data_IF_027893595879
#
_entry.id   IF_027893595879
#
_cell.length_a   1.000
_cell.length_b   1.000
_cell.length_c   1.000
_cell.angle_alpha   90.00
_cell.angle_beta   90.00
_cell.angle_gamma   90.00
#
_symmetry.space_group_name_H-M   'P 1'
#
loop_
_entity.id
_entity.type
_entity.pdbx_description
1 polymer ?
#
# COMPACT_ATOMS: atom_id res chain seq x y z
N UNK A 1 41.08 -4.98 11.24
CA UNK A 1 39.64 -4.66 12.44
C UNK A 1 39.86 -5.92 12.68
N UNK A 2 39.83 -6.75 13.79
CA UNK A 2 40.06 -8.04 14.26
C UNK A 2 39.04 -8.56 14.31
N UNK A 3 38.64 -9.50 13.76
CA UNK A 3 37.35 -10.20 13.74
C UNK A 3 36.82 -11.00 15.12
N UNK A 4 35.77 -10.06 15.78
CA UNK A 4 35.04 -9.83 16.81
C UNK A 4 34.90 -11.42 17.07
N UNK A 5 36.25 -12.43 17.28
CA UNK A 5 35.78 -13.72 17.70
C UNK A 5 36.61 -13.50 18.74
N UNK A 6 36.38 -14.24 20.19
CA UNK A 6 36.71 -14.31 21.12
C UNK A 6 37.07 -15.95 21.90
N UNK A 7 37.72 -16.03 21.98
CA UNK A 7 38.14 -17.84 22.98
C UNK A 7 37.93 -17.28 24.28
N UNK A 8 36.92 -18.52 24.90
CA UNK A 8 36.15 -18.68 26.03
C UNK A 8 36.25 -20.27 26.41
N UNK A 9 36.48 -20.34 27.77
CA UNK A 9 36.61 -21.57 28.43
C UNK A 9 35.69 -21.93 29.86
N UNK A 10 34.52 -22.81 29.66
CA UNK A 10 33.38 -22.98 30.57
C UNK A 10 34.29 -24.37 31.38
N UNK A 11 34.23 -24.03 32.68
CA UNK A 11 34.68 -25.03 33.39
C UNK A 11 33.42 -25.74 34.60
N UNK A 12 32.95 -26.86 34.02
CA UNK A 12 31.52 -27.47 34.53
C UNK A 12 31.91 -27.67 35.90
N UNK A 13 33.02 -27.87 36.83
CA UNK A 13 33.06 -28.51 38.33
C UNK A 13 33.47 -27.00 38.95
N UNK A 14 33.23 -25.55 38.16
CA UNK A 14 33.46 -24.22 39.25
C UNK A 14 32.44 -23.87 38.47
N UNK A 15 31.81 -24.07 37.65
CA UNK A 15 30.67 -23.48 37.15
C UNK A 15 30.66 -21.61 36.31
N UNK A 16 32.40 -21.70 35.88
CA UNK A 16 32.83 -20.56 35.67
C UNK A 16 33.07 -20.26 34.40
N UNK A 17 32.85 -19.67 33.33
CA UNK A 17 33.28 -19.13 32.00
C UNK A 17 34.47 -17.89 32.05
N UNK A 18 35.49 -18.51 31.43
CA UNK A 18 36.50 -17.34 31.58
C UNK A 18 36.54 -16.87 29.79
N UNK A 19 37.12 -15.78 29.55
CA UNK A 19 36.52 -15.25 28.23
C UNK A 19 37.91 -14.26 27.88
N UNK A 20 38.44 -14.57 27.05
CA UNK A 20 39.96 -13.72 26.60
C UNK A 20 40.52 -13.74 25.06
N UNK A 21 41.18 -12.84 24.63
CA UNK A 21 41.59 -12.82 23.63
C UNK A 21 42.61 -13.32 22.94
N UNK A 22 43.00 -14.02 23.91
CA UNK A 22 44.79 -14.96 23.83
C UNK A 22 43.95 -15.99 25.16
N UNK A 23 44.34 -17.67 25.04
CA UNK A 23 44.26 -18.48 25.83
C UNK A 23 44.88 -18.22 27.11
N UNK A 24 46.52 -17.20 26.70
CA UNK A 24 46.86 -17.50 27.79
C UNK A 24 46.48 -16.55 28.76
N UNK A 25 45.86 -15.34 28.41
CA UNK A 25 45.42 -14.03 29.35
C UNK A 25 43.98 -14.53 29.19
N UNK A 26 43.23 -14.46 29.99
CA UNK A 26 41.62 -14.59 30.24
C UNK A 26 41.77 -12.81 30.61
N UNK A 27 40.72 -12.33 30.01
CA UNK A 27 39.75 -10.69 29.76
C UNK A 27 38.90 -10.91 31.08
N UNK A 28 38.37 -11.52 31.12
CA UNK A 28 37.21 -11.82 32.05
C UNK A 28 36.35 -13.69 32.53
N UNK A 29 36.55 -13.02 34.27
CA UNK A 29 35.71 -14.59 34.75
C UNK A 29 34.90 -14.15 34.90
N UNK A 30 33.86 -14.81 34.32
CA UNK A 30 31.65 -15.16 34.82
C UNK A 30 31.36 -16.51 35.32
N UNK A 31 30.73 -16.29 36.43
CA UNK A 31 29.73 -17.32 36.82
C UNK A 31 29.30 -17.66 36.23
N UNK A 32 28.48 -18.69 35.88
CA UNK A 32 27.37 -19.64 34.72
C UNK A 32 26.36 -18.29 35.08
N UNK A 33 25.64 -18.30 36.30
CA UNK A 33 24.28 -17.29 36.56
C UNK A 33 24.58 -15.65 36.18
N UNK A 34 26.06 -15.22 36.37
CA UNK A 34 25.99 -13.83 36.02
C UNK A 34 25.87 -13.92 34.40
N UNK A 35 26.53 -15.09 33.43
CA UNK A 35 26.59 -15.25 31.98
C UNK A 35 24.85 -14.88 31.32
N UNK A 36 24.76 -15.96 32.55
CA UNK A 36 22.81 -15.92 31.97
C UNK A 36 21.72 -14.82 32.44
N UNK A 37 22.41 -13.57 33.38
CA UNK A 37 22.03 -12.43 33.60
C UNK A 37 22.45 -11.41 32.37
N UNK A 38 23.35 -11.54 31.41
CA UNK A 38 24.12 -10.62 30.81
C UNK A 38 22.63 -11.08 29.39
N UNK A 39 22.01 -12.32 29.08
CA UNK A 39 21.38 -12.70 27.90
C UNK A 39 20.18 -11.91 27.92
N UNK A 40 19.15 -11.56 26.86
CA UNK A 40 17.81 -11.05 26.84
C UNK A 40 16.86 -12.22 27.43
N UNK A 41 16.05 -11.97 27.70
CA UNK A 41 14.93 -12.44 29.08
C UNK A 41 14.44 -13.51 27.97
N UNK A 42 14.22 -13.67 26.80
CA UNK A 42 14.25 -14.59 25.98
C UNK A 42 15.04 -16.03 25.22
N UNK A 43 16.55 -15.75 25.70
CA UNK A 43 17.54 -16.73 25.38
C UNK A 43 17.89 -17.46 26.93
N UNK A 44 17.38 -16.93 27.77
CA UNK A 44 17.99 -17.23 29.26
C UNK A 44 17.85 -18.97 29.52
N UNK A 45 16.39 -19.34 28.89
CA UNK A 45 15.66 -19.95 29.45
C UNK A 45 16.53 -21.26 28.30
N UNK A 46 16.77 -21.19 26.95
CA UNK A 46 17.65 -21.93 26.42
C UNK A 46 19.15 -22.15 26.74
N UNK A 47 20.22 -20.95 26.98
CA UNK A 47 21.61 -20.93 27.90
C UNK A 47 21.29 -21.81 28.67
N UNK A 48 20.17 -21.55 29.97
CA UNK A 48 20.05 -22.28 30.93
C UNK A 48 20.25 -23.92 30.88
N UNK A 49 19.51 -24.24 29.72
CA UNK A 49 19.60 -25.83 29.46
C UNK A 49 20.68 -26.10 28.75
N UNK A 50 21.26 -25.53 28.00
CA UNK A 50 22.87 -25.52 27.42
C UNK A 50 23.73 -25.78 28.56
N UNK A 51 23.70 -25.13 30.15
CA UNK A 51 24.69 -25.04 30.75
C UNK A 51 24.01 -26.27 31.59
N UNK A 52 23.23 -26.63 31.81
CA UNK A 52 23.00 -28.09 32.63
C UNK A 52 23.59 -29.06 32.17
N UNK A 53 23.37 -29.11 30.72
CA UNK A 53 23.74 -30.43 29.90
C UNK A 53 25.47 -30.08 29.87
N UNK A 54 26.24 -28.94 29.97
CA UNK A 54 27.27 -28.93 30.20
C UNK A 54 27.88 -29.13 31.34
N UNK A 55 27.45 -28.63 32.67
CA UNK A 55 27.81 -29.16 33.85
C UNK A 55 27.60 -30.65 33.79
N UNK A 56 26.66 -31.28 33.36
CA UNK A 56 26.34 -32.73 33.52
C UNK A 56 27.25 -33.88 32.63
N UNK A 57 27.97 -32.79 32.02
CA UNK A 57 29.61 -33.64 30.97
C UNK A 57 28.68 -34.34 29.44
N UNK A 58 27.49 -33.80 29.13
CA UNK A 58 26.74 -34.73 28.43
C UNK A 58 27.31 -34.36 27.16
N UNK A 59 27.49 -33.13 26.86
CA UNK A 59 27.45 -32.65 25.47
C UNK A 59 28.93 -32.95 24.75
N UNK A 60 28.88 -33.60 23.30
CA UNK A 60 29.81 -33.80 22.28
C UNK A 60 30.32 -32.53 21.63
N UNK A 61 29.00 -31.24 21.63
CA UNK A 61 29.67 -30.46 20.58
C UNK A 61 28.51 -29.47 21.22
N UNK A 62 28.36 -28.21 21.25
CA UNK A 62 27.08 -27.29 21.39
C UNK A 62 27.75 -25.87 20.32
N UNK A 63 26.14 -25.32 20.02
CA UNK A 63 25.93 -24.18 19.56
C UNK A 63 24.88 -23.40 20.17
N UNK A 64 25.39 -22.38 20.21
CA UNK A 64 24.23 -21.23 21.23
C UNK A 64 24.42 -19.45 20.49
N UNK A 65 23.54 -19.63 19.80
CA UNK A 65 22.94 -17.88 19.64
C UNK A 65 22.42 -17.26 20.55
N UNK A 66 23.13 -16.21 20.79
CA UNK A 66 22.11 -15.49 22.48
C UNK A 66 22.26 -14.11 21.69
N UNK A 67 20.97 -13.09 22.03
CA UNK A 67 21.14 -11.68 22.61
C UNK A 67 21.66 -11.29 23.81
N UNK A 68 21.98 -10.24 23.98
CA UNK A 68 22.66 -9.37 25.12
C UNK A 68 21.89 -8.58 25.90
N UNK A 69 22.02 -7.97 26.58
CA UNK A 69 21.53 -6.58 27.56
C UNK A 69 22.55 -6.07 26.87
N UNK A 70 23.42 -6.05 26.68
CA UNK A 70 24.14 -5.36 25.33
C UNK A 70 23.84 -4.59 24.13
N UNK A 71 24.22 -3.53 24.01
CA UNK A 71 23.91 -2.34 22.91
C UNK A 71 25.10 -2.53 22.18
N UNK A 72 25.17 -2.34 21.04
CA UNK A 72 26.33 -2.75 19.83
C UNK A 72 26.28 -0.99 19.36
N UNK A 73 26.83 -0.75 18.32
CA UNK A 73 27.21 0.82 18.50
C UNK A 73 26.05 1.48 17.49
N UNK A 74 25.38 0.45 17.13
CA UNK A 74 23.89 1.11 16.10
C UNK A 74 23.08 1.35 17.34
N UNK A 75 23.12 1.60 18.75
CA UNK A 75 22.00 0.96 20.08
C UNK A 75 21.08 -0.29 20.11
N UNK A 76 21.43 -1.20 19.11
CA UNK A 76 20.57 -2.17 18.90
C UNK A 76 21.11 -3.67 19.86
N UNK A 77 20.41 -4.18 20.29
CA UNK A 77 20.87 -5.68 21.28
C UNK A 77 21.85 -6.70 20.31
N UNK A 78 23.17 -6.57 21.13
CA UNK A 78 24.20 -7.13 20.40
C UNK A 78 24.23 -9.20 20.52
N UNK A 79 24.49 -9.72 19.64
CA UNK A 79 24.21 -11.07 18.97
C UNK A 79 25.20 -11.58 19.40
N UNK A 80 25.32 -12.65 20.10
CA UNK A 80 26.87 -13.72 20.01
C UNK A 80 26.37 -14.89 20.06
N UNK A 81 27.27 -15.94 19.18
CA UNK A 81 27.27 -16.94 18.98
C UNK A 81 28.51 -17.75 19.38
N UNK A 82 28.06 -18.61 20.35
CA UNK A 82 28.91 -19.66 21.37
C UNK A 82 28.91 -21.18 20.13
N UNK A 83 30.22 -21.79 19.87
CA UNK A 83 30.53 -22.83 19.07
C UNK A 83 31.33 -23.52 20.21
N UNK A 84 31.10 -24.37 20.75
CA UNK A 84 32.03 -25.40 21.86
C UNK A 84 32.06 -27.10 21.72
N UNK A 85 33.38 -26.94 22.27
CA UNK A 85 33.61 -28.60 21.86
C UNK A 85 34.23 -29.00 23.57
N UNK A 86 34.23 -30.03 24.11
CA UNK A 86 34.70 -30.64 25.51
C UNK A 86 35.96 -30.89 25.12
N UNK A 87 37.28 -30.91 26.37
CA UNK A 87 38.59 -30.59 26.16
C UNK A 87 38.65 -32.24 27.07
N UNK A 88 38.87 -33.08 26.85
CA UNK A 88 39.29 -33.84 27.82
C UNK A 88 40.57 -34.12 28.89
N UNK A 89 40.54 -34.58 30.30
CA UNK A 89 41.61 -35.08 30.66
C UNK A 89 41.37 -36.17 31.36
N UNK A 90 42.56 -37.15 31.32
CA UNK A 90 42.04 -38.49 31.95
C UNK A 90 41.12 -39.24 31.54
N UNK A 91 40.79 -39.13 30.14
CA UNK A 91 39.08 -39.70 29.83
C UNK A 91 37.63 -38.73 30.19
N UNK A 92 38.07 -37.92 30.75
CA UNK A 92 37.25 -37.00 31.59
C UNK A 92 36.88 -35.84 30.85
N UNK A 93 36.14 -35.16 30.93
CA UNK A 93 35.66 -33.69 30.05
C UNK A 93 35.86 -32.95 30.86
N UNK A 94 37.13 -32.50 31.19
CA UNK A 94 37.97 -31.25 31.92
C UNK A 94 37.22 -29.96 31.95
N UNK A 95 37.10 -29.46 30.69
CA UNK A 95 36.29 -28.04 30.70
C UNK A 95 35.89 -27.94 29.13
N UNK A 96 34.99 -27.12 28.45
CA UNK A 96 34.42 -27.24 27.22
C UNK A 96 35.49 -25.37 26.45
N UNK A 97 35.95 -25.76 25.90
CA UNK A 97 36.44 -24.57 25.06
C UNK A 97 35.39 -23.94 23.96
N UNK A 98 35.64 -22.60 23.87
CA UNK A 98 34.49 -22.43 23.23
C UNK A 98 35.01 -21.47 22.07
N UNK A 99 34.74 -21.00 21.24
CA UNK A 99 34.51 -19.64 20.24
C UNK A 99 33.71 -19.24 20.40
N UNK A 100 33.50 -17.94 20.61
CA UNK A 100 32.14 -16.59 20.99
C UNK A 100 32.83 -15.94 19.97
N UNK A 101 31.29 -15.44 18.50
CA UNK A 101 31.87 -14.38 18.01
C UNK A 101 30.52 -13.37 18.00
N UNK A 102 30.52 -12.25 17.28
CA UNK A 102 29.74 -11.43 17.18
C UNK A 102 28.79 -11.56 16.24
N UNK A 103 28.06 -11.75 15.99
CA UNK A 103 27.08 -12.11 14.92
C UNK A 103 25.68 -10.78 14.89
N UNK A 104 25.86 -9.86 15.38
CA UNK A 104 24.90 -8.97 15.62
C UNK A 104 24.72 -8.43 13.83
N UNK A 105 25.29 -8.03 13.22
CA UNK A 105 25.41 -7.81 11.61
C UNK A 105 24.93 -8.98 11.02
N UNK A 106 24.85 -10.17 11.22
CA UNK A 106 24.14 -11.30 10.35
C UNK A 106 22.97 -11.37 10.90
N UNK A 107 22.61 -11.53 12.18
CA UNK A 107 21.35 -11.15 12.38
C UNK A 107 20.32 -10.35 11.92
N UNK A 108 21.29 -9.05 12.17
CA UNK A 108 20.49 -8.29 11.45
C UNK A 108 20.16 -8.16 9.85
N UNK A 109 21.24 -8.36 9.34
CA UNK A 109 21.17 -8.92 7.75
C UNK A 109 19.82 -10.50 7.74
N UNK A 110 19.92 -10.87 8.26
CA UNK A 110 19.04 -12.52 8.41
C UNK A 110 17.42 -11.80 8.37
N UNK A 111 17.17 -10.76 9.60
CA UNK A 111 15.60 -9.94 9.73
C UNK A 111 15.83 -9.05 8.55
N UNK A 112 16.63 -8.87 8.18
CA UNK A 112 16.16 -7.52 6.55
C UNK A 112 15.83 -8.69 5.55
N UNK A 113 16.59 -9.62 5.41
CA UNK A 113 16.39 -10.74 4.30
C UNK A 113 14.71 -11.40 4.87
N UNK A 114 14.59 -11.11 5.81
CA UNK A 114 13.21 -12.04 6.31
C UNK A 114 12.04 -11.08 5.91
N UNK A 115 12.10 -9.94 6.41
CA UNK A 115 11.60 -8.69 5.48
C UNK A 115 11.53 -8.53 4.14
N UNK A 116 12.57 -8.50 3.42
CA UNK A 116 11.98 -8.81 2.15
C UNK A 116 11.77 -9.17 1.51
N UNK A 117 11.82 -10.73 1.93
CA UNK A 117 11.39 -12.02 1.23
C UNK A 117 10.16 -11.76 1.37
N UNK A 118 9.40 -11.65 2.55
CA UNK A 118 7.77 -11.50 3.43
C UNK A 118 7.53 -10.59 2.07
N UNK A 119 7.99 -9.22 1.89
CA UNK A 119 7.85 -8.45 0.80
C UNK A 119 7.30 -8.70 -0.49
N UNK A 120 8.23 -9.57 -0.50
CA UNK A 120 8.62 -10.19 -1.61
C UNK A 120 7.58 -11.33 -2.60
N UNK A 121 7.21 -11.98 -1.77
CA UNK A 121 6.07 -12.96 -1.56
C UNK A 121 4.27 -12.37 -1.23
N UNK A 122 4.20 -11.60 -0.41
CA UNK A 122 2.84 -10.68 -0.55
C UNK A 122 2.63 -10.02 -1.71
N UNK A 123 4.06 -9.65 -2.54
CA UNK A 123 4.00 -8.88 -4.15
C UNK A 123 3.29 -9.90 -5.30
N UNK A 124 4.35 -10.75 -5.07
CA UNK A 124 3.97 -11.93 -5.75
C UNK A 124 2.19 -12.33 -5.75
N UNK A 125 2.13 -13.18 -4.63
CA UNK A 125 0.39 -13.55 -4.12
C UNK A 125 -0.36 -12.07 -4.95
N UNK A 126 0.17 -11.08 -4.43
CA UNK A 126 -1.06 -10.00 -4.75
C UNK A 126 -0.57 -10.00 -6.45
N UNK A 127 -0.03 -10.32 -7.19
CA UNK A 127 -0.01 -10.35 -8.45
C UNK A 127 -0.53 -11.22 -8.95
N UNK A 128 -0.33 -12.46 -8.57
CA UNK A 128 -0.61 -14.04 -9.02
C UNK A 128 -2.65 -13.73 -9.31
N UNK A 129 -2.88 -13.11 -7.93
CA UNK A 129 -4.47 -13.09 -7.62
C UNK A 129 -5.33 -12.34 -8.24
N UNK A 130 -4.54 -11.12 -8.45
CA UNK A 130 -5.09 -9.58 -9.19
C UNK A 130 -4.55 -9.96 -11.09
N UNK A 131 -4.34 -10.74 -11.95
CA UNK A 131 -4.03 -11.41 -12.93
C UNK A 131 -5.08 -12.74 -13.42
N UNK A 132 -5.20 -12.99 -12.23
CA UNK A 132 -6.70 -14.34 -12.37
C UNK A 132 -7.89 -13.20 -11.85
N UNK A 133 -8.01 -12.57 -11.35
CA UNK A 133 -9.19 -11.48 -11.50
C UNK A 133 -9.57 -11.01 -12.10
N UNK A 134 -8.56 -10.33 -12.95
CA UNK A 134 -8.47 -9.28 -14.14
C UNK A 134 -9.09 -9.86 -15.34
N UNK A 135 -8.59 -11.05 -15.42
CA UNK A 135 -8.98 -12.31 -16.62
C UNK A 135 -10.77 -12.49 -16.58
N UNK A 136 -11.17 -12.49 -15.46
CA UNK A 136 -12.76 -12.85 -15.21
C UNK A 136 -13.57 -11.19 -14.90
N UNK A 137 -13.06 -10.91 -14.70
CA UNK A 137 -13.31 -9.41 -15.07
C UNK A 137 -13.90 -8.71 -16.72
N UNK A 138 -12.63 -8.75 -17.34
CA UNK A 138 -12.58 -8.95 -18.71
C UNK A 138 -13.39 -9.37 -19.40
N UNK A 139 -13.62 -11.23 -18.99
CA UNK A 139 -14.43 -12.20 -19.71
C UNK A 139 -16.18 -11.66 -19.61
N UNK A 140 -16.22 -11.48 -18.60
CA UNK A 140 -17.51 -10.83 -18.31
C UNK A 140 -18.16 -10.29 -19.42
N UNK A 141 -17.63 -9.08 -19.64
CA UNK A 141 -18.31 -7.78 -20.50
C UNK A 141 -17.84 -8.35 -21.40
N UNK A 142 -16.56 -8.80 -21.90
CA UNK A 142 -16.25 -9.03 -23.20
C UNK A 142 -17.32 -9.98 -23.59
N UNK A 143 -17.84 -11.25 -23.17
CA UNK A 143 -19.02 -12.41 -23.56
C UNK A 143 -20.27 -11.34 -23.88
N UNK A 144 -20.67 -10.62 -22.84
CA UNK A 144 -21.49 -9.96 -23.37
C UNK A 144 -21.83 -9.08 -24.36
N UNK A 145 -20.89 -8.46 -24.64
CA UNK A 145 -20.56 -7.94 -25.84
C UNK A 145 -20.60 -9.10 -27.32
N UNK A 146 -20.05 -10.21 -27.38
CA UNK A 146 -19.94 -11.00 -28.05
C UNK A 146 -21.28 -11.38 -28.42
N UNK A 147 -21.96 -11.75 -27.03
CA UNK A 147 -23.53 -12.28 -26.99
C UNK A 147 -24.42 -11.98 -27.69
N UNK A 148 -24.23 -10.37 -27.43
CA UNK A 148 -25.50 -9.21 -28.19
C UNK A 148 -25.23 -9.02 -29.06
N UNK A 149 -23.96 -9.11 -29.36
CA UNK A 149 -23.49 -8.87 -31.03
C UNK A 149 -24.25 -9.79 -32.31
N UNK A 150 -23.64 -11.16 -31.52
CA UNK A 150 -24.58 -12.38 -32.17
C UNK A 150 -26.41 -12.35 -32.71
N UNK A 151 -26.58 -11.99 -31.50
CA UNK A 151 -27.99 -11.69 -31.23
C UNK A 151 -28.38 -10.52 -32.29
N UNK A 152 -27.81 -9.44 -32.42
CA UNK A 152 -28.08 -8.54 -33.03
C UNK A 152 -27.65 -8.98 -34.82
N UNK A 153 -26.65 -10.05 -35.01
CA UNK A 153 -26.55 -10.55 -36.66
C UNK A 153 -27.76 -11.72 -36.85
N UNK A 154 -28.54 -12.21 -35.70
CA UNK A 154 -29.34 -13.26 -35.58
C UNK A 154 -30.87 -12.31 -36.23
N UNK A 155 -31.61 -13.65 -36.76
CA UNK A 155 -33.30 -13.00 -36.71
C UNK A 155 -33.81 -12.70 -35.46
N UNK A 156 -33.97 -11.48 -35.32
CA UNK A 156 -34.52 -10.66 -34.23
C UNK A 156 -35.39 -9.12 -34.22
N UNK A 157 -36.39 -9.15 -33.15
CA UNK A 157 -37.28 -8.12 -33.43
C UNK A 157 -36.74 -6.74 -33.11
N UNK A 158 -36.65 -5.58 -34.32
CA UNK A 158 -36.29 -4.73 -34.40
C UNK A 158 -36.83 -3.82 -33.18
N UNK A 159 -37.48 -3.76 -32.50
CA UNK A 159 -37.80 -3.07 -31.04
C UNK A 159 -36.68 -3.57 -30.10
N UNK A 160 -36.12 -4.59 -30.24
CA UNK A 160 -34.71 -5.23 -29.33
C UNK A 160 -33.49 -4.63 -29.65
N UNK A 161 -33.47 -3.90 -31.07
CA UNK A 161 -32.45 -3.10 -31.80
C UNK A 161 -31.53 -2.33 -30.62
N UNK A 162 -32.47 -1.53 -30.34
CA UNK A 162 -31.89 -0.20 -29.05
C UNK A 162 -31.18 -0.97 -28.00
N UNK A 163 -31.69 -2.06 -27.37
CA UNK A 163 -31.55 -2.71 -25.81
C UNK A 163 -30.19 -3.83 -26.47
N UNK A 164 -29.87 -4.67 -27.55
CA UNK A 164 -28.65 -4.58 -27.70
C UNK A 164 -27.60 -3.83 -28.28
N UNK A 165 -27.92 -2.73 -28.39
CA UNK A 165 -26.70 -1.23 -28.69
C UNK A 165 -26.13 -1.21 -27.71
N UNK A 166 -27.21 -0.41 -26.83
CA UNK A 166 -27.60 -0.32 -25.23
C UNK A 166 -26.06 -0.64 -24.34
N UNK A 167 -26.34 -2.56 -24.13
CA UNK A 167 -25.84 -3.58 -23.74
C UNK A 167 -24.43 -3.61 -24.22
N UNK A 168 -24.14 -3.76 -25.78
CA UNK A 168 -22.88 -3.36 -26.07
C UNK A 168 -22.08 -2.11 -25.83
N UNK A 169 -22.82 -1.24 -25.74
CA UNK A 169 -21.84 -0.15 -25.26
C UNK A 169 -21.64 0.22 -23.80
N UNK A 170 -22.59 -0.34 -23.25
CA UNK A 170 -22.70 -0.24 -21.70
C UNK A 170 -21.06 -1.17 -20.95
N UNK A 171 -21.12 -2.81 -22.04
CA UNK A 171 -20.25 -3.64 -21.40
C UNK A 171 -18.66 -3.00 -22.47
N UNK A 172 -19.09 -2.63 -23.30
CA UNK A 172 -17.39 -1.83 -23.90
C UNK A 172 -16.85 -0.62 -23.41
N UNK A 173 -17.96 0.16 -22.59
CA UNK A 173 -17.56 1.21 -21.69
C UNK A 173 -16.55 1.05 -20.53
N UNK A 174 -17.51 -0.48 -19.86
CA UNK A 174 -17.04 -0.84 -18.57
C UNK A 174 -15.42 -1.71 -19.41
N UNK A 175 -15.41 -2.27 -20.20
CA UNK A 175 -14.27 -3.13 -20.62
C UNK A 175 -12.72 -1.69 -20.69
N UNK A 176 -13.16 -0.68 -21.36
CA UNK A 176 -12.67 0.57 -21.33
C UNK A 176 -11.70 0.97 -19.93
N UNK A 177 -12.45 1.25 -19.17
CA UNK A 177 -12.64 1.59 -18.10
C UNK A 177 -12.26 0.66 -17.02
N UNK A 178 -11.73 -0.26 -17.08
CA UNK A 178 -11.25 -1.83 -16.36
C UNK A 178 -9.76 -1.93 -17.14
N UNK A 179 -9.56 -1.70 -18.49
CA UNK A 179 -8.10 -1.37 -19.41
C UNK A 179 -7.69 -0.55 -18.62
N UNK A 180 -7.67 1.10 -18.64
CA UNK A 180 -7.55 2.35 -18.24
C UNK A 180 -7.12 2.15 -16.60
N UNK A 181 -7.91 1.33 -15.65
CA UNK A 181 -7.38 1.36 -14.29
C UNK A 181 -6.76 0.25 -13.93
N UNK A 182 -6.00 -0.78 -15.09
CA UNK A 182 -5.00 -1.80 -14.87
C UNK A 182 -3.87 -0.92 -15.66
N UNK A 183 -3.21 -0.15 -17.10
CA UNK A 183 -2.94 0.48 -17.05
C UNK A 183 -2.47 1.78 -15.87
N UNK A 184 -3.19 2.27 -15.82
CA UNK A 184 -2.92 2.98 -14.80
C UNK A 184 -2.03 2.59 -13.81
N UNK A 185 -2.69 1.60 -12.74
CA UNK A 185 -1.64 0.99 -11.52
C UNK A 185 -1.02 0.22 -11.91
N UNK A 186 -0.44 -0.04 -13.31
CA UNK A 186 0.67 -0.35 -13.80
C UNK A 186 1.86 0.54 -13.99
N UNK A 187 1.52 1.75 -14.68
CA UNK A 187 2.16 2.98 -14.20
C UNK A 187 2.81 3.48 -13.08
N UNK A 188 1.88 3.51 -12.08
CA UNK A 188 2.32 3.66 -10.65
C UNK A 188 2.93 2.78 -10.44
N UNK A 189 2.89 1.55 -10.63
CA UNK A 189 3.83 0.67 -9.59
C UNK A 189 5.41 0.82 -10.45
N UNK A 190 5.48 1.24 -11.56
CA UNK A 190 6.31 1.35 -12.39
C UNK A 190 6.82 2.93 -11.99
N UNK A 191 6.73 3.16 -11.67
CA UNK A 191 7.00 4.63 -10.83
C UNK A 191 7.06 5.93 -12.35
N UNK A 192 6.17 5.60 -13.07
CA UNK A 192 5.81 6.39 -14.45
C UNK A 192 5.07 7.69 -14.16
N UNK A 193 4.50 7.39 -13.62
CA UNK A 193 3.52 8.37 -13.26
C UNK A 193 4.00 10.06 -13.03
N UNK A 194 4.43 10.86 -13.73
CA UNK A 194 4.74 12.11 -13.48
C UNK A 194 3.58 13.04 -12.78
N UNK A 195 3.86 13.55 -11.58
CA UNK A 195 3.23 15.08 -10.85
C UNK A 195 3.13 16.01 -11.33
N UNK A 196 1.64 16.46 -11.56
CA UNK A 196 2.60 17.98 -12.39
C UNK A 196 1.07 18.72 -11.55
N UNK A 197 1.51 19.23 -11.01
CA UNK A 197 1.25 20.53 -10.07
C UNK A 197 0.56 21.94 -11.08
N UNK A 198 -0.60 22.26 -10.97
CA UNK A 198 -1.14 23.83 -11.10
C UNK A 198 -1.25 24.59 -10.04
N UNK A 199 -1.98 25.83 -10.07
CA UNK A 199 -2.33 26.44 -9.33
C UNK A 199 -3.92 26.71 -9.60
N UNK A 200 -4.71 26.60 -8.88
CA UNK A 200 -6.13 26.72 -9.30
C UNK A 200 -6.82 26.44 -7.72
N UNK A 201 -8.10 27.41 -8.17
CA UNK A 201 -9.27 27.80 -7.00
C UNK A 201 -9.75 26.38 -6.33
N UNK A 202 -9.60 26.14 -5.29
CA UNK A 202 -10.06 24.75 -4.75
C UNK A 202 -10.86 24.14 -4.14
N UNK A 203 -11.67 25.35 -3.56
CA UNK A 203 -13.50 25.21 -3.69
C UNK A 203 -14.23 24.94 -5.14
N UNK A 204 -13.65 25.45 -6.02
CA UNK A 204 -15.07 25.53 -7.19
C UNK A 204 -14.18 24.47 -7.88
N UNK A 205 -12.88 24.14 -7.94
CA UNK A 205 -12.41 22.82 -8.49
C UNK A 205 -13.01 21.40 -8.08
N UNK A 206 -13.51 21.27 -6.30
CA UNK A 206 -13.81 20.55 -5.55
C UNK A 206 -14.70 20.46 -6.13
N UNK A 207 -16.03 21.32 -5.81
CA UNK A 207 -17.36 20.80 -6.24
C UNK A 207 -17.41 21.19 -7.40
N UNK A 208 -16.39 21.15 -8.94
CA UNK A 208 -16.92 20.74 -10.04
C UNK A 208 -16.57 19.05 -10.30
N UNK A 209 -15.77 18.72 -9.95
CA UNK A 209 -15.39 17.34 -9.67
C UNK A 209 -16.00 16.67 -8.93
N UNK A 210 -16.59 16.67 -7.77
CA UNK A 210 -18.21 16.44 -6.87
C UNK A 210 -19.07 16.05 -8.04
N UNK A 211 -19.48 17.18 -8.77
CA UNK A 211 -20.70 17.15 -9.49
C UNK A 211 -20.05 16.04 -10.73
N UNK A 212 -19.29 15.99 -11.36
CA UNK A 212 -18.90 15.32 -12.27
C UNK A 212 -19.36 13.81 -12.23
N UNK A 213 -18.61 13.58 -10.68
CA UNK A 213 -18.67 11.73 -9.90
C UNK A 213 -20.04 11.27 -9.74
N UNK A 214 -21.18 12.57 -9.45
CA UNK A 214 -22.29 12.22 -8.95
C UNK A 214 -23.09 12.58 -10.14
N UNK A 215 -22.87 12.83 -11.56
CA UNK A 215 -23.69 12.95 -12.58
C UNK A 215 -24.33 11.76 -13.16
N UNK A 216 -23.82 10.39 -13.14
CA UNK A 216 -23.60 9.14 -13.71
C UNK A 216 -24.59 7.93 -12.73
N UNK A 217 -24.78 8.50 -11.45
CA UNK A 217 -25.38 7.76 -10.76
C UNK A 217 -26.02 8.00 -9.33
N UNK A 218 -26.57 9.50 -8.95
CA UNK A 218 -27.26 9.62 -7.74
C UNK A 218 -28.78 9.26 -7.94
N UNK A 219 -29.11 8.41 -7.43
CA UNK A 219 -30.46 7.79 -7.73
C UNK A 219 -31.21 8.77 -6.80
N UNK A 220 -32.36 8.65 -7.08
CA UNK A 220 -33.74 9.25 -6.53
C UNK A 220 -33.92 9.26 -5.60
N UNK A 221 -33.55 10.24 -4.37
CA UNK A 221 -34.33 10.27 -3.23
C UNK A 221 -32.41 9.96 -2.22
N UNK A 222 -32.17 10.23 -3.00
CA UNK A 222 -30.43 10.74 -2.39
C UNK A 222 -29.96 11.73 -2.09
N UNK A 223 -29.82 12.51 -1.10
CA UNK A 223 -29.01 13.87 -1.13
C UNK A 223 -27.67 14.48 -0.96
N UNK A 224 -26.95 15.16 -1.39
CA UNK A 224 -26.00 15.37 -1.59
C UNK A 224 -25.49 16.82 -1.24
N UNK A 225 -24.75 16.15 -0.49
CA UNK A 225 -23.82 17.83 0.13
C UNK A 225 -22.52 17.97 -0.23
N UNK A 226 -21.97 18.68 -0.33
CA UNK A 226 -21.00 19.37 -0.24
C UNK A 226 -20.37 20.86 0.39
N UNK A 227 -19.60 20.43 1.55
CA UNK A 227 -19.22 21.47 2.63
C UNK A 227 -17.85 21.92 2.40
N UNK A 228 -17.97 23.29 1.80
CA UNK A 228 -16.78 23.85 2.00
C UNK A 228 -16.29 25.25 2.73
N UNK A 229 -15.28 25.07 3.43
CA UNK A 229 -14.66 25.98 4.23
C UNK A 229 -14.63 27.50 4.14
N UNK A 230 -14.19 27.69 2.80
CA UNK A 230 -13.72 28.42 2.46
C UNK A 230 -14.43 29.23 0.83
N UNK A 231 -14.77 30.66 0.54
CA UNK A 231 -15.19 31.01 -0.82
C UNK A 231 -14.16 30.82 -1.57
N UNK A 232 -12.81 30.92 -1.69
CA UNK A 232 -11.82 31.11 -2.37
C UNK A 232 -10.08 30.64 -1.79
N UNK A 233 -9.84 29.71 -2.59
CA UNK A 233 -8.65 28.98 -1.83
C UNK A 233 -7.99 28.30 -3.16
N UNK A 234 -6.79 29.48 -3.60
CA UNK A 234 -5.95 29.06 -4.53
C UNK A 234 -4.67 28.37 -3.48
N UNK A 235 -4.30 26.93 -4.43
CA UNK A 235 -3.29 25.98 -4.19
C UNK A 235 -2.70 25.26 -5.54
N UNK A 236 -1.90 24.69 -4.92
CA UNK A 236 -0.86 24.43 -6.14
C UNK A 236 -0.91 22.59 -5.73
N UNK A 237 -1.35 21.90 -6.88
CA UNK A 237 -1.53 20.83 -6.84
C UNK A 237 -2.15 19.89 -7.83
N UNK A 238 -1.77 18.76 -8.21
CA UNK A 238 -1.95 17.74 -9.14
C UNK A 238 -3.27 18.44 -9.36
N UNK A 239 -3.73 18.65 -9.98
CA UNK A 239 -5.67 18.35 -10.11
C UNK A 239 -6.10 17.59 -11.45
N UNK A 240 -5.16 16.80 -12.30
CA UNK A 240 -5.66 15.78 -12.36
C UNK A 240 -5.55 14.45 -11.94
N UNK A 241 -4.86 14.37 -10.79
CA UNK A 241 -4.80 12.92 -9.78
C UNK A 241 -6.01 13.60 -8.84
N UNK A 242 -5.63 14.36 -8.33
CA UNK A 242 -6.86 14.74 -7.23
C UNK A 242 -8.15 14.83 -7.78
N UNK A 243 -8.13 15.34 -8.86
CA UNK A 243 -9.85 15.46 -9.53
C UNK A 243 -10.29 14.35 -9.81
N UNK A 244 -9.25 12.81 -10.22
CA UNK A 244 -9.59 11.34 -10.46
C UNK A 244 -10.21 10.86 -9.15
N UNK A 245 -9.26 11.06 -7.83
CA UNK A 245 -9.85 10.47 -6.84
C UNK A 245 -11.28 11.08 -6.32
N UNK A 246 -11.23 12.45 -6.32
CA UNK A 246 -12.76 13.21 -6.51
C UNK A 246 -13.95 12.72 -6.61
N UNK A 247 -13.65 12.70 -8.12
CA UNK A 247 -15.08 12.11 -9.61
C UNK A 247 -14.97 10.29 -8.86
N UNK A 248 -14.18 9.80 -8.52
CA UNK A 248 -14.06 8.35 -8.46
C UNK A 248 -14.69 8.04 -6.95
N UNK A 249 -14.38 8.57 -5.98
CA UNK A 249 -14.61 8.38 -4.85
C UNK A 249 -16.42 9.03 -4.67
N UNK A 250 -16.79 9.89 -5.67
CA UNK A 250 -18.37 10.80 -5.45
C UNK A 250 -19.20 9.65 -6.20
N UNK A 251 -18.34 9.15 -7.39
CA UNK A 251 -19.10 8.20 -8.24
C UNK A 251 -19.22 6.47 -7.50
N UNK A 252 -18.25 5.83 -6.44
CA UNK A 252 -18.51 4.91 -6.29
C UNK A 252 -19.60 5.34 -4.86
N UNK A 253 -19.89 6.29 -3.95
CA UNK A 253 -20.67 6.59 -3.39
C UNK A 253 -22.02 6.72 -3.52
N UNK A 254 -22.08 7.52 -5.16
CA UNK A 254 -23.11 7.63 -5.59
C UNK A 254 -23.59 6.05 -6.64
N UNK A 255 -23.01 5.14 -6.66
CA UNK A 255 -23.19 3.32 -7.19
C UNK A 255 -23.98 2.85 -6.12
N UNK A 256 -23.02 3.01 -4.59
CA UNK A 256 -23.40 2.34 -3.77
C UNK A 256 -24.28 2.90 -2.48
N UNK A 257 -24.97 4.30 -2.64
CA UNK A 257 -26.15 4.75 -1.69
C UNK A 257 -27.31 4.77 -2.68
N UNK A 258 -28.11 3.81 -2.07
CA UNK A 258 -30.15 3.60 -2.59
C UNK A 258 -30.71 4.70 -2.09
N UNK A 259 -30.73 4.99 -1.04
CA UNK A 259 -31.30 6.00 0.02
C UNK A 259 -30.32 6.88 1.41
N UNK A 260 -30.50 8.30 1.20
CA UNK A 260 -30.10 8.59 2.61
C UNK A 260 -28.99 10.07 2.19
N UNK A 261 -27.75 9.96 2.28
CA UNK A 261 -26.98 10.91 2.09
C UNK A 261 -25.72 10.55 1.23
N UNK A 262 -24.76 11.22 0.78
CA UNK A 262 -23.95 11.56 0.65
C UNK A 262 -22.95 12.83 0.42
N UNK A 263 -22.07 12.75 1.83
CA UNK A 263 -21.59 14.39 2.58
C UNK A 263 -20.08 14.52 1.87
N UNK A 264 -19.67 15.21 1.36
CA UNK A 264 -18.36 15.53 0.72
C UNK A 264 -17.83 16.69 1.46
N UNK A 265 -16.89 16.62 1.76
CA UNK A 265 -16.15 17.91 2.49
C UNK A 265 -14.50 18.01 2.21
N UNK A 266 -14.06 19.40 2.56
CA UNK A 266 -12.06 18.80 2.55
C UNK A 266 -12.55 20.04 3.50
N UNK A 267 -10.80 20.27 4.26
CA UNK A 267 -10.44 20.76 5.17
C UNK A 267 -8.87 21.02 5.19
N UNK A 268 -8.33 22.45 5.14
CA UNK A 268 -6.85 22.77 5.05
C UNK A 268 -6.21 22.87 6.28
N UNK A 269 -5.32 22.59 6.68
CA UNK A 269 -4.95 22.56 8.02
C UNK A 269 -3.13 22.37 8.22
N UNK A 270 -2.14 23.40 8.46
CA UNK A 270 -1.08 23.56 8.52
C UNK A 270 -0.13 22.72 7.08
N UNK A 271 -0.64 23.18 6.17
CA UNK A 271 -0.28 22.77 4.73
C UNK A 271 -0.68 21.44 4.51
N UNK A 272 -1.65 20.63 4.83
CA UNK A 272 -2.67 19.38 4.82
C UNK A 272 -3.59 20.20 4.28
N UNK A 273 -3.71 19.31 2.94
CA UNK A 273 -5.52 19.27 2.75
C UNK A 273 -5.92 17.37 2.73
N UNK A 274 -7.33 17.59 3.30
CA UNK A 274 -7.89 16.53 3.89
C UNK A 274 -9.40 16.61 2.93
N UNK A 275 -9.10 15.25 2.60
CA UNK A 275 -10.73 15.35 1.61
C UNK A 275 -11.25 14.30 2.63
N UNK A 276 -12.58 14.48 2.79
CA UNK A 276 -13.87 13.38 3.33
C UNK A 276 -14.90 12.98 2.33
N UNK A 277 -15.30 12.06 2.23
CA UNK A 277 -16.30 11.54 1.64
C UNK A 277 -17.03 10.59 2.55
N UNK A 278 -18.56 10.64 2.69
CA UNK A 278 -19.49 10.30 3.26
C UNK A 278 -20.28 9.67 3.08
N UNK A 279 -20.90 8.11 2.92
CA UNK A 279 -22.50 7.87 2.45
C UNK A 279 -22.78 7.16 3.85
N UNK A 280 -24.24 6.59 3.16
CA UNK A 280 -25.03 6.34 4.09
C UNK A 280 -25.50 5.20 3.29
N UNK A 281 -24.70 4.08 2.00
CA UNK A 281 -24.78 3.38 1.33
C UNK A 281 -24.65 1.99 2.19
N UNK A 282 -24.28 1.07 1.15
CA UNK A 282 -24.10 -0.58 1.53
C UNK A 282 -23.14 -0.62 2.35
N UNK A 283 -21.93 0.03 2.64
CA UNK A 283 -20.80 -0.13 3.10
C UNK A 283 -20.05 -1.02 2.59
N UNK A 284 -18.89 -1.15 3.26
CA UNK A 284 -18.29 -2.23 2.64
C UNK A 284 -17.75 -3.76 3.92
N UNK A 285 -17.61 -5.10 3.81
CA UNK A 285 -17.06 -6.05 4.67
C UNK A 285 -15.80 -5.57 5.08
N UNK A 286 -15.54 -6.39 6.22
CA UNK A 286 -13.77 -6.23 6.87
C UNK A 286 -12.88 -6.75 5.99
N UNK A 287 -13.30 -7.54 5.04
CA UNK A 287 -12.23 -8.52 4.14
C UNK A 287 -12.14 -7.63 3.14
N UNK A 288 -13.01 -6.93 2.76
CA UNK A 288 -12.86 -5.85 1.13
C UNK A 288 -12.00 -4.74 1.52
N UNK A 289 -12.61 -4.17 3.10
CA UNK A 289 -11.38 -3.33 4.09
C UNK A 289 -9.96 -3.88 3.82
N UNK A 290 -9.66 -4.69 4.34
CA UNK A 290 -8.43 -5.64 4.23
C UNK A 290 -7.84 -5.87 3.04
N UNK A 291 -8.58 -6.25 2.17
CA UNK A 291 -7.68 -6.01 0.94
C UNK A 291 -7.48 -5.30 -0.22
N UNK A 292 -8.48 -3.77 0.20
CA UNK A 292 -7.77 -2.08 0.15
C UNK A 292 -6.21 -1.94 0.83
N UNK A 293 -6.50 -2.23 1.85
CA UNK A 293 -5.48 -1.55 2.89
C UNK A 293 -4.19 -2.43 2.30
N UNK A 294 -4.19 -3.92 2.78
CA UNK A 294 -3.25 -4.70 2.57
C UNK A 294 -2.47 -4.43 1.04
N UNK A 295 -3.39 -4.44 0.12
CA UNK A 295 -3.60 -4.54 -1.52
C UNK A 295 -3.50 -6.23 -1.96
N UNK A 296 -4.16 -6.74 -0.84
CA UNK A 296 -4.58 -8.54 -1.23
C UNK A 296 -5.93 -8.05 -1.89
N UNK A 297 -5.85 -9.17 -3.37
CA UNK A 297 -7.31 -9.74 -3.72
C UNK A 297 -7.85 -11.05 -3.34
N UNK A 298 -8.13 -11.29 -2.21
CA UNK A 298 -8.96 -12.40 -2.41
C UNK A 298 -9.88 -13.19 -3.26
N UNK A 299 -9.82 -14.79 -2.87
CA UNK A 299 -11.16 -14.95 -4.34
C UNK A 299 -12.53 -14.67 -3.77
N UNK A 300 -13.11 -14.27 -3.18
CA UNK A 300 -14.05 -13.89 -2.31
C UNK A 300 -14.74 -12.48 -2.34
N UNK A 301 -13.45 -11.99 -2.48
CA UNK A 301 -13.88 -10.20 -1.98
C UNK A 301 -14.57 -9.56 -2.56
N UNK A 302 -16.08 -9.79 -3.34
CA UNK A 302 -17.00 -9.23 -4.06
C UNK A 302 -16.68 -8.47 -5.37
N UNK A 303 -16.93 -6.99 -5.59
CA UNK A 303 -16.89 -6.37 -7.05
C UNK A 303 -15.28 -6.09 -7.66
N UNK A 304 -14.38 -6.63 -7.54
CA UNK A 304 -13.15 -6.22 -7.85
C UNK A 304 -12.31 -5.03 -8.75
N UNK A 305 -13.91 -4.38 -9.39
CA UNK A 305 -13.25 -3.37 -10.32
C UNK A 305 -13.45 -1.89 -9.31
N UNK A 306 -14.76 -2.55 -7.91
CA UNK A 306 -14.35 -1.48 -6.64
C UNK A 306 -13.16 -0.94 -6.21
N UNK A 307 -12.89 -2.23 -5.52
CA UNK A 307 -11.46 -2.53 -4.78
C UNK A 307 -10.27 -1.80 -5.66
N UNK A 308 -9.99 -2.24 -7.27
CA UNK A 308 -9.29 -1.65 -7.95
C UNK A 308 -9.11 0.21 -7.87
N UNK A 309 -10.05 0.62 -8.02
CA UNK A 309 -10.29 2.30 -8.18
C UNK A 309 -9.73 2.74 -6.46
N UNK A 310 -10.46 1.63 -5.76
CA UNK A 310 -9.92 2.25 -4.30
C UNK A 310 -8.50 2.36 -3.90
N UNK A 311 -8.00 0.90 -4.34
CA UNK A 311 -6.51 0.70 -4.68
C UNK A 311 -5.64 1.88 -5.70
N UNK A 312 -6.24 2.49 -6.97
CA UNK A 312 -5.97 3.53 -7.37
C UNK A 312 -6.13 4.85 -6.38
N UNK A 313 -6.95 5.28 -5.99
CA UNK A 313 -6.73 6.55 -4.93
C UNK A 313 -5.54 6.32 -4.09
N UNK A 314 -5.95 5.01 -3.06
CA UNK A 314 -4.83 5.21 -2.33
C UNK A 314 -3.20 5.48 -2.72
N UNK A 315 -2.96 4.87 -3.94
CA UNK A 315 -2.00 4.84 -4.70
C UNK A 315 -1.11 5.86 -4.78
N UNK A 316 -2.21 7.36 -5.58
CA UNK A 316 -2.31 8.77 -5.88
C UNK A 316 -2.50 9.12 -5.09
N UNK A 317 -2.89 8.88 -3.46
CA UNK A 317 -2.65 9.28 -2.46
C UNK A 317 -1.05 9.60 -1.80
N UNK A 318 -0.85 8.31 -2.33
CA UNK A 318 0.93 8.06 -1.41
C UNK A 318 1.87 8.90 -2.65
N UNK A 319 1.33 8.59 -3.59
CA UNK A 319 2.36 9.33 -4.70
C UNK A 319 2.59 10.69 -4.06
N UNK A 320 1.21 11.51 -3.73
CA UNK A 320 1.18 12.95 -3.19
C UNK A 320 2.07 13.08 -2.27
N UNK A 321 2.81 12.09 -1.57
CA UNK A 321 3.35 12.20 -0.21
C UNK A 321 1.99 11.87 0.97
N UNK A 322 0.86 11.70 0.49
CA UNK A 322 -0.27 11.85 1.49
C UNK A 322 -0.58 10.17 2.01
N UNK A 323 -1.67 10.11 2.63
CA UNK A 323 -2.36 8.88 2.69
C UNK A 323 -4.18 8.45 2.53
N UNK A 324 -4.49 7.13 2.39
CA UNK A 324 -6.30 7.19 2.23
C UNK A 324 -6.31 6.56 3.90
N UNK A 325 -7.50 7.03 4.54
CA UNK A 325 -8.20 5.98 5.62
C UNK A 325 -9.76 5.86 5.37
N UNK A 326 -10.19 5.22 5.66
CA UNK A 326 -11.57 4.50 5.71
C UNK A 326 -12.10 4.11 6.56
N UNK A 327 -13.16 4.01 7.33
CA UNK A 327 -14.11 3.52 7.73
C UNK A 327 -15.40 3.12 7.40
N UNK A 328 -15.55 2.07 7.55
CA UNK A 328 -17.11 1.15 6.91
C UNK A 328 -17.72 0.25 7.49
N UNK A 329 -19.03 0.27 7.64
CA UNK A 329 -19.68 -1.07 8.37
C UNK A 329 -20.62 -1.20 7.17
N UNK A 330 -21.20 -2.37 7.00
CA UNK A 330 -22.00 -3.04 6.39
C UNK A 330 -23.26 -2.43 6.58
N UNK A 331 -23.93 -2.14 5.69
CA UNK A 331 -25.35 -1.71 5.58
C UNK A 331 -25.83 -0.13 6.05
N UNK A 332 -24.95 0.74 7.05
CA UNK A 332 -24.07 1.58 7.64
C UNK A 332 -23.64 2.38 6.48
N UNK A 333 -23.20 2.54 5.75
CA UNK A 333 -22.27 3.18 4.81
C UNK A 333 -20.71 3.34 4.71
N UNK A 334 -19.97 4.13 4.31
CA UNK A 334 -18.49 3.90 4.20
C UNK A 334 -18.14 6.05 4.62
N UNK A 335 -17.43 6.13 4.93
CA UNK A 335 -16.40 7.56 5.75
C UNK A 335 -14.93 7.12 4.73
N UNK A 336 -14.96 8.26 3.87
CA UNK A 336 -13.55 7.65 3.17
C UNK A 336 -12.41 8.85 3.37
N UNK A 337 -11.04 9.04 3.90
CA UNK A 337 -10.23 10.45 3.77
C UNK A 337 -9.49 10.26 3.28
N UNK A 338 -8.65 11.35 2.46
CA UNK A 338 -7.60 11.64 1.29
C UNK A 338 -7.19 12.95 2.29
N UNK A 339 -5.46 12.56 2.71
CA UNK A 339 -4.85 13.94 3.09
C UNK A 339 -3.70 13.37 2.36
N UNK A 340 -3.33 14.48 2.13
CA UNK A 340 -2.10 15.07 0.89
C UNK A 340 -1.25 16.96 1.55
N UNK A 341 0.04 16.43 1.10
CA UNK A 341 0.58 17.97 1.36
C UNK A 341 -0.08 18.96 0.48
N UNK A 342 -0.74 20.01 0.67
CA UNK A 342 -0.84 21.33 -0.32
C UNK A 342 -0.33 22.14 0.17
N UNK A 343 0.15 22.90 -0.88
CA UNK A 343 0.36 24.40 -0.50
C UNK A 343 -0.19 25.86 -1.15
N UNK A 344 -0.61 26.45 0.01
CA UNK A 344 -1.58 27.78 -0.33
C UNK A 344 -0.73 28.59 -1.04
N UNK A 345 -0.97 29.60 -2.51
CA UNK A 345 -0.36 30.34 -2.84
C UNK A 345 -1.41 32.00 -2.71
N UNK A 346 -0.63 32.85 -2.23
CA UNK A 346 -1.22 33.81 -2.29
C UNK A 346 -1.36 34.57 -3.72
N UNK A 347 -2.47 34.88 -3.99
CA UNK A 347 -3.05 35.43 -5.16
C UNK A 347 -2.57 37.49 -4.74
N UNK A 348 -1.62 38.42 -5.58
CA UNK A 348 -1.62 39.40 -5.31
C UNK A 348 -3.12 39.75 -5.36
N UNK A 349 -3.63 40.55 -4.46
CA UNK A 349 -5.19 41.51 -5.06
C UNK A 349 -5.21 42.02 -6.38
N UNK A 350 -5.59 41.31 -7.22
CA UNK A 350 -6.22 41.83 -8.42
C UNK A 350 -6.98 43.51 -8.14
N UNK A 351 -6.51 44.58 -8.19
CA UNK A 351 -7.43 45.76 -8.13
C UNK A 351 -8.62 45.10 -8.93
N UNK A 352 -9.97 45.54 -8.56
CA UNK A 352 -11.11 45.63 -8.94
C UNK A 352 -11.00 46.38 -9.74
N UNK A 353 -11.17 46.18 -11.62
CA UNK A 353 -11.38 47.01 -12.92
C UNK A 353 -12.62 47.92 -12.28
N UNK A 354 -12.81 48.87 -12.32
CA UNK A 354 -14.23 50.42 -12.01
C UNK A 354 -14.86 49.64 -12.72
N UNK A 355 -16.30 49.56 -12.21
CA UNK A 355 -17.75 49.04 -12.67
C UNK A 355 -17.95 49.84 -13.55
N UNK A 356 -18.19 49.19 -15.26
CA UNK A 356 -18.50 49.97 -16.07
C UNK A 356 -19.76 49.35 -16.27
N UNK A 357 -20.78 49.48 -16.21
CA UNK A 357 -22.25 49.05 -16.61
C UNK A 357 -22.41 48.35 -17.63
N UNK A 358 -22.73 47.36 -18.22
CA UNK A 358 -23.92 46.97 -19.47
C UNK A 358 -22.73 45.92 -20.15
N UNK A 359 -23.10 44.43 -20.23
CA UNK A 359 -23.27 43.43 -20.90
C UNK A 359 -23.87 42.47 -20.38
N UNK A 360 -24.96 41.91 -21.21
CA UNK A 360 -25.49 40.51 -20.43
C UNK A 360 -24.86 39.50 -21.00
N UNK A 361 -24.99 38.33 -20.22
CA UNK A 361 -23.96 37.26 -20.15
C UNK A 361 -24.48 36.20 -21.18
N UNK A 362 -23.34 35.98 -22.19
CA UNK A 362 -23.39 35.34 -23.60
C UNK A 362 -23.22 33.94 -22.55
N UNK A 363 -23.60 33.04 -22.74
CA UNK A 363 -23.32 31.58 -22.09
C UNK A 363 -22.70 30.89 -23.54
N UNK A 364 -21.61 30.97 -23.07
CA UNK A 364 -20.62 30.44 -24.03
C UNK A 364 -20.40 28.22 -23.89
N UNK A 365 -21.23 28.00 -24.91
CA UNK A 365 -21.02 26.66 -24.78
C UNK A 365 -19.89 25.96 -24.70
N UNK A 366 -19.23 26.16 -25.13
CA UNK A 366 -17.90 25.64 -25.03
C UNK A 366 -16.93 25.21 -23.98
N UNK A 367 -17.74 24.76 -22.95
CA UNK A 367 -17.10 24.26 -21.72
C UNK A 367 -17.54 22.86 -21.59
N UNK A 368 -17.68 22.09 -22.36
CA UNK A 368 -18.19 20.90 -22.01
C UNK A 368 -17.62 19.62 -23.14
N UNK A 369 -16.13 20.36 -23.92
CA UNK A 369 -15.68 19.55 -24.76
C UNK A 369 -14.20 19.16 -24.07
N UNK A 370 -13.60 19.28 -23.15
CA UNK A 370 -12.37 19.02 -22.73
C UNK A 370 -12.34 18.01 -21.09
N UNK A 371 -13.41 17.05 -21.61
CA UNK A 371 -13.31 16.00 -20.88
C UNK A 371 -11.92 15.23 -20.78
N UNK A 372 -10.84 15.39 -20.54
CA UNK A 372 -9.55 14.24 -20.14
C UNK A 372 -9.37 13.46 -20.30
N UNK A 373 -10.82 12.45 -19.85
CA UNK A 373 -10.69 10.97 -20.05
C UNK A 373 -10.68 10.55 -21.90
N UNK A 374 -11.09 11.27 -22.48
CA UNK A 374 -10.68 10.98 -23.83
C UNK A 374 -9.29 10.83 -24.55
N UNK A 375 -8.13 11.65 -23.35
CA UNK A 375 -7.09 12.12 -23.96
C UNK A 375 -6.36 10.38 -23.71
N UNK A 376 -6.78 9.63 -22.52
CA UNK A 376 -6.12 8.33 -22.14
C UNK A 376 -6.76 7.37 -23.05
N UNK A 377 -7.93 7.38 -23.81
CA UNK A 377 -8.35 6.88 -25.20
C UNK A 377 -7.88 6.83 -26.58
N UNK A 378 -7.02 8.10 -26.51
CA UNK A 378 -6.24 8.37 -27.76
C UNK A 378 -5.01 7.80 -27.41
N UNK A 379 -4.08 8.18 -26.12
CA UNK A 379 -3.21 6.83 -25.89
C UNK A 379 -2.80 6.05 -26.21
N UNK A 380 -3.75 5.01 -25.82
CA UNK A 380 -4.35 4.10 -26.23
C UNK A 380 -4.07 3.40 -27.41
N UNK A 381 -5.05 4.22 -28.08
CA UNK A 381 -5.47 3.96 -29.68
C UNK A 381 -3.81 4.16 -30.44
N UNK A 382 -2.98 5.06 -29.70
CA UNK A 382 -1.70 5.78 -30.89
C UNK A 382 -0.53 4.74 -30.14
N UNK A 383 -0.77 3.80 -28.94
CA UNK A 383 0.56 2.95 -28.71
C UNK A 383 0.72 1.62 -29.56
N UNK A 384 2.15 1.73 -29.72
CA UNK A 384 2.33 0.47 -30.56
C UNK A 384 2.07 -0.91 -29.17
N UNK A 385 2.02 -2.42 -29.83
CA UNK A 385 1.66 -3.34 -29.45
C UNK A 385 3.16 -3.67 -28.55
N UNK A 386 4.29 -3.16 -28.99
CA UNK A 386 5.64 -3.22 -28.37
C UNK A 386 5.64 -2.40 -26.91
N UNK A 387 5.25 -1.21 -26.96
CA UNK A 387 5.02 -0.15 -25.96
C UNK A 387 4.57 -0.47 -24.83
N UNK A 388 2.82 -1.22 -25.51
CA UNK A 388 2.31 -2.26 -24.12
C UNK A 388 2.43 -3.01 -23.42
N UNK A 389 3.41 -4.31 -24.48
CA UNK A 389 4.21 -4.89 -23.96
C UNK A 389 5.46 -4.82 -22.73
N UNK A 390 6.44 -3.72 -23.35
CA UNK A 390 7.51 -3.19 -22.32
C UNK A 390 7.05 -2.61 -21.25
N UNK A 391 5.49 -1.79 -21.35
CA UNK A 391 4.99 -1.20 -19.99
C UNK A 391 4.41 -2.33 -19.02
N UNK A 392 4.14 -3.51 -19.70
CA UNK A 392 3.89 -4.36 -18.96
C UNK A 392 4.88 -5.18 -18.29
N UNK A 393 6.20 -5.28 -19.25
CA UNK A 393 6.96 -6.20 -18.72
C UNK A 393 8.01 -5.50 -17.57
N UNK A 394 8.00 -3.86 -17.76
CA UNK A 394 8.47 -3.36 -16.25
C UNK A 394 7.77 -2.97 -15.09
N UNK A 395 6.69 -3.23 -15.21
CA UNK A 395 5.74 -2.87 -13.83
C UNK A 395 6.36 -3.89 -13.06
N UNK A 396 6.07 -3.95 -11.82
CA UNK A 396 5.95 -4.19 -10.57
C UNK A 396 4.99 -5.52 -10.39
N UNK A 397 4.20 -5.45 -11.00
CA UNK A 397 2.71 -5.85 -11.05
C UNK A 397 2.97 -7.42 -12.06
N UNK A 398 4.28 -7.11 -12.90
CA UNK A 398 4.43 -8.15 -13.81
C UNK A 398 5.97 -8.74 -13.87
N UNK A 399 6.79 -8.23 -12.64
CA UNK A 399 8.52 -8.63 -12.53
C UNK A 399 8.09 -9.56 -11.54
#
# INVERSE_FOLDING_TARGET
EVSGTRLANYYPDTHEMTIAHDIQKPIMRLSQLRCISLLDMEYRHKASMVFLNLDKKRLKKFELRVGTIFKDRNKDNAYYEFNGIPIKKDGTVNHYFCLCRNVSKLVETEKQLEEETKRAQEAEEFQNSFLKNMSHEIRTPLYTVVGFAELFQGEHDKSDEPVFIDQIKQNSDMLLKLVNNILLLSRIDAKMVEMKTNTIDFPEFFKAKCLMGWTQGVKPGVETKIESTEDHLMVEIDDNHVGLIIETLCRLASQFTEKGLIHTRYIYHSGMMTLMFKDTGAGMTKENMASVRDRNMEEDSGDYSVLIQLIICQQLAALMGGQMEFESELGKGSTIWISFPCKIVDMPKQEEPAATPDSTPIIDNNLLANSDLLANSDMLANMSEEEINNLLANSDLFK
#
